data_IF_880454771540
#
_entry.id   IF_880454771540
#
_cell.length_a   1.000
_cell.length_b   1.000
_cell.length_c   1.000
_cell.angle_alpha   90.00
_cell.angle_beta   90.00
_cell.angle_gamma   90.00
#
_symmetry.space_group_name_H-M   'P 1'
#
loop_
_entity.id
_entity.type
_entity.pdbx_description
1 polymer ?
#
# COMPACT_ATOMS: atom_id res chain seq x y z
N UNK A 1 12.13 -3.42 -8.53
CA UNK A 1 11.91 -1.89 -9.47
C UNK A 1 13.61 -1.49 -9.21
N UNK A 2 14.21 -1.67 -10.25
CA UNK A 2 15.36 -1.31 -10.54
C UNK A 2 16.25 0.13 -10.35
N UNK A 3 17.20 0.19 -10.31
CA UNK A 3 18.10 0.91 -9.55
C UNK A 3 18.06 2.43 -10.75
N UNK A 4 18.21 2.23 -12.24
CA UNK A 4 18.05 3.21 -13.09
C UNK A 4 16.99 3.57 -13.16
N UNK A 5 15.67 3.08 -12.70
CA UNK A 5 14.22 3.33 -12.91
C UNK A 5 13.74 3.97 -11.76
N UNK A 6 14.58 3.86 -10.55
CA UNK A 6 14.15 4.59 -9.28
C UNK A 6 15.01 5.83 -9.77
N UNK A 7 16.30 5.87 -10.24
CA UNK A 7 16.62 7.19 -10.03
C UNK A 7 15.62 8.16 -11.39
N UNK A 8 15.10 7.15 -12.48
CA UNK A 8 14.47 8.11 -13.32
C UNK A 8 12.81 9.34 -12.37
N UNK A 9 12.75 8.05 -11.74
CA UNK A 9 11.61 8.23 -11.15
C UNK A 9 11.38 9.70 -10.18
N UNK A 10 12.49 9.68 -9.04
CA UNK A 10 12.71 10.69 -8.67
C UNK A 10 13.78 11.92 -9.20
N UNK A 11 14.50 11.76 -10.30
CA UNK A 11 14.57 12.85 -11.35
C UNK A 11 12.72 13.54 -11.60
N UNK A 12 12.15 12.43 -12.08
CA UNK A 12 10.86 13.21 -12.93
C UNK A 12 10.19 13.99 -11.51
N UNK A 13 9.99 13.26 -10.37
CA UNK A 13 9.10 14.31 -9.11
C UNK A 13 10.33 15.20 -8.89
N UNK A 14 11.42 15.46 -9.10
CA UNK A 14 12.20 16.77 -8.89
C UNK A 14 11.59 17.60 -9.97
N UNK A 15 11.15 17.28 -11.36
CA UNK A 15 10.62 18.34 -12.47
C UNK A 15 12.04 18.63 -13.37
N UNK A 16 13.16 17.59 -12.99
CA UNK A 16 14.49 17.75 -13.90
C UNK A 16 14.48 16.92 -15.15
N UNK A 17 15.14 17.23 -16.09
CA UNK A 17 15.27 16.62 -17.34
C UNK A 17 16.87 15.90 -17.13
N UNK A 18 16.75 15.06 -18.01
CA UNK A 18 18.25 14.08 -17.79
C UNK A 18 19.49 15.06 -18.27
N UNK A 19 19.53 15.78 -18.81
CA UNK A 19 20.40 17.05 -19.67
C UNK A 19 21.00 18.18 -18.04
N UNK A 20 20.03 18.04 -16.67
CA UNK A 20 20.21 19.00 -15.76
C UNK A 20 20.39 18.27 -14.81
N UNK A 21 20.11 17.07 -14.65
CA UNK A 21 21.31 15.96 -13.76
C UNK A 21 22.49 16.04 -14.69
N UNK A 22 22.87 15.04 -15.73
CA UNK A 22 24.08 15.12 -16.17
C UNK A 22 24.91 16.33 -16.49
N UNK A 23 24.37 17.73 -16.40
CA UNK A 23 25.64 18.81 -16.05
C UNK A 23 25.35 18.99 -14.99
N UNK A 24 25.06 18.49 -14.30
CA UNK A 24 25.51 18.94 -12.59
C UNK A 24 26.61 17.68 -12.27
N UNK A 25 26.64 16.48 -12.70
CA UNK A 25 27.42 15.20 -12.87
C UNK A 25 28.68 15.43 -13.43
N UNK A 26 28.86 16.43 -14.12
CA UNK A 26 29.79 16.56 -15.52
C UNK A 26 30.01 15.40 -16.07
N UNK A 27 28.85 14.55 -16.89
CA UNK A 27 28.29 13.77 -17.70
C UNK A 27 28.14 14.15 -18.51
N UNK A 28 27.97 13.38 -19.81
CA UNK A 28 27.11 13.39 -20.69
C UNK A 28 25.70 13.01 -20.83
N UNK A 29 25.16 13.82 -21.42
CA UNK A 29 22.96 13.38 -21.05
C UNK A 29 23.08 11.12 -21.71
N UNK A 30 23.41 10.98 -22.47
CA UNK A 30 23.55 9.83 -23.07
C UNK A 30 24.18 8.65 -22.12
N UNK A 31 25.40 9.41 -20.99
CA UNK A 31 25.57 8.89 -19.81
C UNK A 31 24.41 8.09 -18.63
N UNK A 32 23.96 9.51 -18.39
CA UNK A 32 22.94 9.47 -17.26
C UNK A 32 21.40 8.48 -17.97
N UNK A 33 21.28 8.84 -19.26
CA UNK A 33 19.95 7.90 -19.85
C UNK A 33 20.81 6.37 -19.90
N UNK A 34 21.75 6.10 -19.81
CA UNK A 34 22.21 4.34 -19.68
C UNK A 34 22.13 4.11 -17.98
N UNK A 35 22.50 4.93 -17.36
CA UNK A 35 22.15 4.32 -16.52
C UNK A 35 20.58 4.21 -15.85
N UNK A 36 19.80 5.18 -16.27
CA UNK A 36 18.33 5.30 -15.80
C UNK A 36 17.99 4.04 -16.49
N UNK A 37 18.09 3.66 -17.54
CA UNK A 37 17.77 2.31 -18.13
C UNK A 37 18.24 0.87 -18.03
N UNK A 38 19.24 0.84 -16.98
CA UNK A 38 19.98 -0.10 -16.56
C UNK A 38 21.01 -0.92 -17.11
N UNK A 39 21.80 0.10 -18.36
CA UNK A 39 22.77 -0.39 -19.51
C UNK A 39 24.09 -0.34 -18.51
N UNK A 40 24.23 0.89 -17.95
CA UNK A 40 25.51 1.33 -17.35
C UNK A 40 25.28 1.09 -16.06
N UNK A 41 26.10 0.84 -14.83
CA UNK A 41 25.70 0.97 -13.40
C UNK A 41 26.91 2.10 -13.19
N UNK A 42 26.41 3.30 -11.96
CA UNK A 42 27.18 3.63 -11.52
C UNK A 42 28.18 3.57 -10.62
N UNK A 43 29.38 4.32 -10.71
CA UNK A 43 29.94 4.00 -9.44
C UNK A 43 29.33 4.25 -8.25
N UNK A 44 30.05 3.79 -7.01
CA UNK A 44 29.62 4.64 -5.67
C UNK A 44 29.77 5.99 -5.29
N UNK A 45 30.76 6.54 -5.84
CA UNK A 45 30.79 8.09 -5.90
C UNK A 45 29.58 8.85 -6.96
N UNK A 46 29.60 8.11 -7.98
CA UNK A 46 28.29 8.83 -8.82
C UNK A 46 27.06 8.76 -8.23
N UNK A 47 27.25 7.86 -7.95
CA UNK A 47 25.53 7.08 -7.33
C UNK A 47 25.32 8.11 -6.18
N UNK A 48 26.30 8.53 -5.04
CA UNK A 48 26.21 9.18 -3.61
C UNK A 48 25.94 10.84 -4.61
N UNK A 49 26.06 11.06 -5.54
CA UNK A 49 26.16 12.57 -6.49
C UNK A 49 25.01 12.35 -6.67
N UNK A 50 24.24 11.79 -7.41
CA UNK A 50 22.65 11.15 -7.79
C UNK A 50 21.79 11.46 -7.11
N UNK A 51 22.29 10.56 -5.68
CA UNK A 51 21.62 10.94 -4.51
C UNK A 51 21.29 12.50 -4.12
N UNK A 52 22.63 12.71 -4.01
CA UNK A 52 22.43 14.24 -3.81
C UNK A 52 22.03 15.38 -4.33
N UNK A 53 22.12 15.48 -5.64
CA UNK A 53 20.80 15.69 -6.68
C UNK A 53 19.92 15.79 -6.64
N UNK A 54 19.22 14.73 -6.23
CA UNK A 54 17.99 14.22 -6.18
C UNK A 54 16.82 14.54 -5.03
N UNK A 55 17.93 15.03 -3.98
CA UNK A 55 17.34 15.26 -2.52
C UNK A 55 16.91 13.65 -1.82
N UNK A 56 17.52 12.38 -1.84
CA UNK A 56 16.96 11.35 -1.63
C UNK A 56 18.56 11.02 -1.05
N UNK A 57 18.27 9.60 -0.66
CA UNK A 57 19.65 8.78 -0.27
C UNK A 57 20.09 7.29 -1.18
N UNK A 58 21.47 7.20 -0.74
CA UNK A 58 21.54 5.98 -1.63
C UNK A 58 20.96 4.82 -2.02
N UNK A 59 20.55 4.62 -0.28
CA UNK A 59 19.27 3.20 0.11
C UNK A 59 18.11 3.54 -0.56
N UNK A 60 17.58 4.87 -0.98
CA UNK A 60 16.63 4.50 -1.55
C UNK A 60 16.50 4.16 -3.03
N UNK A 61 17.32 4.90 -3.90
CA UNK A 61 18.32 4.49 -5.23
C UNK A 61 18.52 3.01 -5.02
N UNK A 62 18.96 2.66 -3.79
CA UNK A 62 19.65 0.75 -4.35
C UNK A 62 18.29 0.06 -3.93
N UNK A 63 16.65 0.60 -3.05
CA UNK A 63 15.93 0.42 -2.78
C UNK A 63 16.21 -1.02 -1.18
N UNK A 64 17.31 -0.05 -0.55
CA UNK A 64 17.30 -0.58 0.65
C UNK A 64 16.62 0.07 1.63
N UNK A 65 16.29 1.36 1.48
CA UNK A 65 15.16 2.09 2.32
C UNK A 65 13.25 1.84 1.58
N UNK A 66 13.63 1.23 0.65
CA UNK A 66 11.97 -0.20 0.77
C UNK A 66 12.57 -0.60 2.05
N UNK A 67 12.32 -0.29 2.92
CA UNK A 67 11.38 -1.17 4.07
C UNK A 67 10.10 -1.41 3.37
N UNK A 68 10.29 -2.39 2.75
CA UNK A 68 8.65 -2.79 2.73
C UNK A 68 8.42 -2.58 4.22
N UNK A 69 7.51 -1.90 4.70
CA UNK A 69 6.70 -1.65 6.41
C UNK A 69 6.74 -2.88 5.95
N UNK A 70 8.02 -3.56 7.41
CA UNK A 70 7.38 -4.94 7.48
C UNK A 70 5.87 -4.75 7.75
N UNK A 71 4.86 -5.31 7.10
CA UNK A 71 3.42 -5.72 7.35
C UNK A 71 3.15 -5.42 8.58
N UNK A 72 2.96 -4.71 9.01
CA UNK A 72 2.72 -4.71 10.74
C UNK A 72 1.48 -5.20 10.48
N UNK A 73 1.18 -6.75 10.90
CA UNK A 73 -0.12 -7.44 10.72
C UNK A 73 -0.41 -8.01 11.80
N UNK A 74 -1.14 -7.18 13.06
CA UNK A 74 -1.61 -6.73 14.11
C UNK A 74 -2.98 -7.92 13.98
N UNK A 75 -2.78 -9.06 14.69
CA UNK A 75 -3.79 -9.96 15.15
C UNK A 75 -4.39 -9.54 16.09
N UNK A 76 -5.67 -10.03 15.65
CA UNK A 76 -7.14 -9.45 16.21
C UNK A 76 -6.81 -10.00 17.78
N UNK A 77 -7.28 -9.46 18.35
CA UNK A 77 -7.35 -9.85 19.77
C UNK A 77 -8.67 -10.51 19.97
N UNK A 78 -9.15 -10.49 21.37
CA UNK A 78 -10.17 -11.50 21.24
C UNK A 78 -11.20 -10.31 21.45
N UNK A 79 -10.87 -9.19 21.72
CA UNK A 79 -11.40 -7.92 22.30
C UNK A 79 -11.97 -7.50 20.86
N UNK A 80 -10.70 -7.52 19.79
CA UNK A 80 -11.96 -6.73 18.49
C UNK A 80 -12.36 -7.95 17.90
N UNK A 81 -12.56 -9.18 17.94
CA UNK A 81 -13.51 -10.49 18.13
C UNK A 81 -14.66 -10.03 17.79
N UNK A 82 -14.53 -9.65 19.20
CA UNK A 82 -15.92 -9.03 20.13
C UNK A 82 -16.57 -8.06 19.37
N UNK A 83 -16.15 -7.25 19.04
CA UNK A 83 -16.36 -5.94 18.83
C UNK A 83 -16.86 -6.04 16.91
N UNK A 84 -16.12 -7.07 16.49
CA UNK A 84 -16.43 -7.35 14.85
C UNK A 84 -17.68 -8.34 15.29
N UNK A 85 -18.13 -9.12 16.28
CA UNK A 85 -19.09 -10.03 16.07
C UNK A 85 -20.79 -8.87 16.13
N UNK A 86 -20.12 -8.21 17.48
CA UNK A 86 -21.54 -6.83 17.39
C UNK A 86 -21.35 -6.10 16.29
N UNK A 87 -20.65 -5.45 15.31
CA UNK A 87 -20.73 -5.08 14.37
C UNK A 87 -21.52 -5.55 13.06
N UNK A 88 -21.25 -6.57 12.94
CA UNK A 88 -22.09 -7.95 12.05
C UNK A 88 -23.40 -8.14 12.43
N UNK A 89 -23.80 -8.51 13.69
CA UNK A 89 -25.04 -8.39 14.21
C UNK A 89 -25.67 -7.53 13.69
N UNK A 90 -25.63 -5.72 14.36
CA UNK A 90 -25.92 -4.93 13.51
C UNK A 90 -25.92 -4.89 12.59
N UNK A 91 -25.36 -5.09 11.34
CA UNK A 91 -25.55 -5.57 9.72
C UNK A 91 -26.41 -6.08 9.64
N UNK A 92 -26.59 -7.10 9.96
CA UNK A 92 -27.67 -8.10 9.67
C UNK A 92 -28.83 -7.94 9.89
N UNK A 93 -29.04 -7.60 10.96
CA UNK A 93 -30.34 -6.72 12.06
C UNK A 93 -30.49 -5.90 10.92
N UNK A 94 -29.98 -4.74 10.68
CA UNK A 94 -30.08 -3.41 9.68
C UNK A 94 -30.44 -4.19 8.16
N UNK A 95 -29.78 -5.14 7.51
CA UNK A 95 -30.15 -5.80 6.52
C UNK A 95 -31.92 -6.86 6.51
N UNK A 96 -32.02 -7.36 7.40
CA UNK A 96 -33.58 -7.72 7.74
C UNK A 96 -34.47 -6.85 8.18
N UNK A 97 -34.62 -5.44 8.35
CA UNK A 97 -34.91 -4.05 8.66
C UNK A 97 -35.74 -4.12 6.67
N UNK A 98 -36.89 -4.15 6.56
CA UNK A 98 -37.93 -4.25 5.40
C UNK A 98 -37.70 -2.87 4.43
N UNK A 99 -37.22 -2.25 5.29
CA UNK A 99 -36.93 -0.53 5.36
C UNK A 99 -35.51 0.01 4.19
N UNK A 100 -34.69 -1.77 4.06
CA UNK A 100 -33.12 -1.01 3.74
C UNK A 100 -33.12 -1.51 2.54
N UNK A 101 -32.31 -0.33 1.84
CA UNK A 101 -31.90 -0.70 0.08
C UNK A 101 -31.02 -1.98 -0.34
N UNK A 102 -30.78 -3.12 0.36
CA UNK A 102 -29.95 -4.09 0.39
C UNK A 102 -30.88 -5.10 -0.12
N UNK A 103 -32.55 -4.98 -0.22
CA UNK A 103 -33.08 -5.95 -1.32
C UNK A 103 -32.33 -5.64 -2.82
N UNK A 104 -31.51 -7.20 -2.63
CA UNK A 104 -30.43 -7.32 -4.43
C UNK A 104 -31.84 -8.48 -4.71
N UNK A 105 -32.57 -7.55 -5.92
CA UNK A 105 -33.81 -8.35 -6.69
C UNK A 105 -35.04 -8.35 -5.78
N UNK A 106 -35.48 -7.56 -4.88
CA UNK A 106 -36.14 -7.21 -3.47
C UNK A 106 -36.47 -8.15 -2.37
N UNK A 107 -35.66 -9.50 -2.63
CA UNK A 107 -35.56 -10.36 -1.26
C UNK A 107 -34.94 -9.71 -0.43
N UNK A 108 -35.42 -10.04 0.98
CA UNK A 108 -34.89 -9.41 2.30
C UNK A 108 -34.16 -11.54 2.46
N UNK A 109 -32.90 -11.00 3.48
CA UNK A 109 -32.01 -11.65 4.10
C UNK A 109 -32.91 -13.04 4.63
N UNK A 110 -34.10 -13.09 4.69
CA UNK A 110 -34.93 -14.11 5.33
C UNK A 110 -35.78 -14.76 4.07
N UNK A 111 -35.56 -14.41 2.81
CA UNK A 111 -36.36 -15.03 1.67
C UNK A 111 -35.01 -15.24 0.81
N UNK A 112 -33.81 -15.71 1.22
CA UNK A 112 -32.33 -16.06 0.37
C UNK A 112 -32.54 -17.33 1.17
N UNK A 113 -31.58 -18.30 0.09
CA UNK A 113 -31.45 -19.51 0.80
C UNK A 113 -30.40 -19.49 1.52
N UNK A 114 -30.46 -20.63 2.78
CA UNK A 114 -29.15 -20.98 3.53
C UNK A 114 -27.70 -20.82 3.75
N UNK A 115 -27.63 -20.82 2.14
CA UNK A 115 -26.15 -21.59 1.58
C UNK A 115 -26.00 -19.52 1.05
N UNK A 116 -26.59 -19.02 0.64
CA UNK A 116 -26.28 -17.49 0.12
C UNK A 116 -26.54 -16.86 1.29
N UNK A 117 -27.45 -16.79 2.33
CA UNK A 117 -27.28 -16.09 3.50
C UNK A 117 -26.17 -16.43 4.20
N UNK A 118 -25.64 -18.06 4.04
CA UNK A 118 -24.06 -17.82 4.94
C UNK A 118 -22.53 -17.54 4.22
N UNK A 119 -23.17 -17.32 3.04
CA UNK A 119 -21.70 -16.97 2.63
C UNK A 119 -21.64 -15.14 2.57
N UNK A 120 -23.12 -14.90 2.12
CA UNK A 120 -23.25 -13.29 2.93
C UNK A 120 -22.45 -12.88 4.11
N UNK A 121 -22.92 -13.43 4.92
CA UNK A 121 -22.56 -13.47 6.64
C UNK A 121 -21.15 -13.86 5.94
N UNK A 122 -20.80 -14.83 5.79
CA UNK A 122 -18.70 -15.17 5.90
C UNK A 122 -18.21 -13.90 5.18
N UNK A 123 -19.02 -13.18 4.18
CA UNK A 123 -18.29 -12.06 3.27
C UNK A 123 -17.97 -11.07 4.09
N UNK A 124 -18.97 -10.98 4.85
CA UNK A 124 -19.55 -9.51 5.66
C UNK A 124 -18.50 -9.45 7.00
N UNK A 125 -18.13 -11.10 7.11
CA UNK A 125 -17.33 -10.45 8.32
C UNK A 125 -15.65 -10.94 7.95
N UNK A 126 -15.58 -11.53 6.98
CA UNK A 126 -13.90 -11.38 6.90
C UNK A 126 -13.76 -10.06 6.43
N UNK A 127 -14.64 -8.93 5.68
CA UNK A 127 -14.60 -7.83 5.23
C UNK A 127 -13.97 -6.64 6.62
N UNK A 128 -15.08 -7.30 7.61
CA UNK A 128 -15.10 -6.78 9.30
C UNK A 128 -13.70 -6.70 9.53
N UNK A 129 -13.32 -8.24 9.76
CA UNK A 129 -11.90 -8.61 10.33
C UNK A 129 -10.37 -7.58 9.41
N UNK A 130 -10.78 -7.52 7.86
CA UNK A 130 -10.10 -6.85 7.39
C UNK A 130 -9.85 -5.53 7.22
N UNK A 131 -11.59 -4.60 7.72
CA UNK A 131 -11.35 -3.48 8.08
C UNK A 131 -10.36 -2.98 9.38
N UNK A 132 -10.73 -3.82 10.68
CA UNK A 132 -10.15 -3.94 11.59
C UNK A 132 -8.47 -4.23 11.42
N UNK A 133 -8.45 -4.66 10.84
CA UNK A 133 -6.54 -5.17 10.63
C UNK A 133 -5.93 -3.88 10.18
N UNK A 134 -7.21 -3.60 9.10
CA UNK A 134 -6.34 -2.17 8.46
C UNK A 134 -6.29 -0.47 9.30
N UNK A 135 -6.96 -0.34 10.16
CA UNK A 135 -7.14 0.63 11.26
C UNK A 135 -6.59 -0.24 12.06
N UNK A 136 -5.94 -1.04 12.38
CA UNK A 136 -4.58 -1.74 13.60
C UNK A 136 -3.39 -0.98 12.81
N UNK A 137 -3.27 -1.37 11.39
CA UNK A 137 -2.12 -1.16 10.64
C UNK A 137 -2.11 0.62 10.85
N UNK A 138 -2.97 1.18 10.96
CA UNK A 138 -3.38 2.57 10.47
C UNK A 138 -2.83 2.96 11.48
N UNK A 139 -3.68 2.83 12.94
CA UNK A 139 -3.53 3.66 14.06
C UNK A 139 -2.58 3.47 15.16
N UNK A 140 -2.38 1.97 14.94
CA UNK A 140 -1.37 1.78 16.22
C UNK A 140 0.06 2.51 15.80
N UNK A 141 0.81 3.49 16.92
CA UNK A 141 1.75 3.93 16.65
C UNK A 141 2.67 3.44 16.37
N UNK A 142 3.97 3.92 15.47
CA UNK A 142 5.19 3.17 15.53
C UNK A 142 6.16 2.13 16.07
N UNK A 143 5.72 2.90 17.61
CA UNK A 143 6.75 1.99 19.25
C UNK A 143 5.57 0.74 19.35
N UNK A 144 4.74 0.56 19.00
CA UNK A 144 3.86 -0.46 19.65
C UNK A 144 3.95 -1.64 18.50
N UNK A 145 4.45 -1.34 17.17
CA UNK A 145 4.59 -2.26 16.37
C UNK A 145 5.66 -2.98 16.59
N UNK A 146 4.87 -5.06 17.02
CA UNK A 146 5.89 -5.56 17.40
C UNK A 146 6.14 -5.90 16.24
#
# INVERSE_FOLDING_TARGET
>A
MSLGKRIKERRLEKGLTQEDVAKKLGMGRSNLGHIERGRTKPSAEVLNQIASILDTTTDYLLGRSEKKDETFNPELTEKDERDIKKELQKMIDGLNNKGSYAAFDGQTLDDMDDEDRELLIASLENSLRLAKRIAKQKFTPKKYRK
#
